data_IF_214521733007
#
_entry.id   IF_214521733007
#
_cell.length_a   1.000
_cell.length_b   1.000
_cell.length_c   1.000
_cell.angle_alpha   90.00
_cell.angle_beta   90.00
_cell.angle_gamma   90.00
#
_symmetry.space_group_name_H-M   'P 1'
#
loop_
_entity.id
_entity.type
_entity.pdbx_description
1 polymer ?
#
# COMPACT_ATOMS: atom_id res chain seq x y z
N UNK A 1 -17.72 -4.10 25.43
CA UNK A 1 -19.18 -3.73 25.27
C UNK A 1 -19.73 -2.51 24.81
N UNK A 2 -18.61 -1.81 23.73
CA UNK A 2 -18.50 -0.73 23.56
C UNK A 2 -18.93 -0.32 22.07
N UNK A 3 -18.85 -1.59 21.09
CA UNK A 3 -18.70 -1.37 19.75
C UNK A 3 -20.34 -1.20 19.21
N UNK A 4 -21.27 -1.81 20.11
CA UNK A 4 -22.48 -2.14 19.89
C UNK A 4 -23.11 -0.27 20.23
N UNK A 5 -22.73 0.38 21.25
CA UNK A 5 -23.44 1.57 21.22
C UNK A 5 -22.92 2.32 20.00
N UNK A 6 -21.90 2.30 19.77
CA UNK A 6 -21.56 2.90 18.39
C UNK A 6 -22.66 2.88 16.62
N UNK A 7 -22.83 1.39 17.10
CA UNK A 7 -23.31 1.32 15.69
C UNK A 7 -24.85 1.52 15.89
N UNK A 8 -25.39 1.41 16.90
CA UNK A 8 -26.85 2.13 17.24
C UNK A 8 -26.78 3.45 17.24
N UNK A 9 -25.36 4.01 17.77
CA UNK A 9 -25.98 5.52 17.93
C UNK A 9 -25.71 6.08 16.20
N UNK A 10 -25.12 5.31 15.35
CA UNK A 10 -24.91 5.69 13.69
C UNK A 10 -26.15 5.46 13.23
N UNK A 11 -26.68 3.68 14.06
CA UNK A 11 -28.69 3.85 13.02
C UNK A 11 -29.39 4.53 13.53
N UNK A 12 -29.34 5.42 14.60
CA UNK A 12 -30.47 6.08 15.73
C UNK A 12 -30.14 7.65 14.23
N UNK A 13 -28.87 7.83 14.34
CA UNK A 13 -28.79 9.10 13.23
C UNK A 13 -28.83 9.16 11.91
N UNK A 14 -29.43 7.70 11.11
CA UNK A 14 -29.81 7.80 10.09
C UNK A 14 -30.98 7.92 10.14
N UNK A 15 -31.60 7.31 10.87
CA UNK A 15 -33.26 7.33 11.60
C UNK A 15 -34.10 8.58 11.69
N UNK A 16 -33.57 10.00 12.33
CA UNK A 16 -33.55 10.74 12.85
C UNK A 16 -33.65 11.86 11.16
N UNK A 17 -32.37 11.49 10.72
CA UNK A 17 -32.47 12.05 9.19
C UNK A 17 -33.20 11.84 8.55
N UNK A 18 -33.76 10.51 8.02
CA UNK A 18 -34.62 10.13 7.17
C UNK A 18 -36.36 10.53 7.79
N UNK A 19 -36.70 10.49 8.95
CA UNK A 19 -37.99 11.29 9.56
C UNK A 19 -37.72 12.77 9.37
N UNK A 20 -36.75 13.65 9.30
CA UNK A 20 -36.65 15.24 9.51
C UNK A 20 -36.82 15.25 7.64
N UNK A 21 -36.21 14.33 6.80
CA UNK A 21 -36.42 14.33 5.53
C UNK A 21 -38.29 14.28 5.11
N UNK A 22 -38.57 13.05 5.54
CA UNK A 22 -40.29 12.81 5.18
C UNK A 22 -41.14 14.22 5.93
N UNK A 23 -40.62 14.84 7.10
CA UNK A 23 -41.77 16.16 7.26
C UNK A 23 -41.42 17.05 6.59
N UNK A 24 -39.96 17.59 5.63
CA UNK A 24 -39.93 18.73 4.77
C UNK A 24 -40.30 18.46 3.71
N UNK A 25 -40.97 17.30 3.01
CA UNK A 25 -41.38 16.90 1.72
C UNK A 25 -43.10 16.94 1.82
N UNK A 26 -43.97 16.98 2.70
CA UNK A 26 -45.70 17.52 2.87
C UNK A 26 -45.89 18.95 3.02
N UNK A 27 -44.78 20.13 2.67
CA UNK A 27 -45.16 21.13 2.43
C UNK A 27 -44.76 22.22 1.34
N UNK A 28 -45.04 21.93 0.41
CA UNK A 28 -44.63 22.72 -0.68
C UNK A 28 -45.53 21.50 -2.20
N UNK A 29 -46.73 22.80 -2.23
CA UNK A 29 -47.41 22.75 -3.28
C UNK A 29 -46.59 22.73 -5.02
N UNK A 30 -45.93 22.70 -5.08
CA UNK A 30 -45.58 22.43 -6.44
C UNK A 30 -44.20 21.07 -6.45
N UNK A 31 -44.66 20.69 -7.41
CA UNK A 31 -43.63 19.42 -8.28
C UNK A 31 -42.65 20.04 -8.66
N UNK A 32 -42.00 20.97 -8.48
CA UNK A 32 -41.09 21.76 -9.56
C UNK A 32 -40.01 21.99 -8.22
N UNK A 33 -40.81 22.09 -6.88
CA UNK A 33 -39.86 22.14 -5.76
C UNK A 33 -39.04 21.26 -5.47
N UNK A 34 -39.56 20.07 -5.37
CA UNK A 34 -39.37 18.58 -4.77
C UNK A 34 -38.46 17.39 -5.75
N UNK A 35 -38.87 18.21 -7.16
CA UNK A 35 -37.71 18.20 -8.02
C UNK A 35 -36.26 18.46 -8.16
N UNK A 36 -36.12 19.65 -7.74
CA UNK A 36 -34.90 20.53 -7.57
C UNK A 36 -34.33 19.60 -6.17
N UNK A 37 -35.24 19.51 -5.10
CA UNK A 37 -33.90 19.19 -3.79
C UNK A 37 -33.72 17.52 -4.48
N UNK A 38 -34.33 17.21 -4.74
CA UNK A 38 -33.95 15.64 -5.36
C UNK A 38 -32.70 15.78 -5.71
N UNK A 39 -32.75 16.35 -7.21
CA UNK A 39 -31.29 16.81 -8.22
C UNK A 39 -30.28 17.68 -7.43
N UNK A 40 -30.46 18.45 -6.48
CA UNK A 40 -29.57 18.59 -5.70
C UNK A 40 -28.92 17.95 -4.51
N UNK A 41 -29.84 17.31 -3.89
CA UNK A 41 -28.97 15.98 -3.61
C UNK A 41 -28.01 14.60 -3.93
N UNK A 42 -28.56 14.22 -5.38
CA UNK A 42 -28.15 13.69 -6.40
C UNK A 42 -27.05 13.87 -6.28
N UNK A 43 -26.41 15.09 -6.91
CA UNK A 43 -25.32 16.15 -7.23
C UNK A 43 -24.34 16.04 -6.06
N UNK A 44 -24.66 16.04 -4.74
CA UNK A 44 -24.09 16.65 -4.06
C UNK A 44 -23.57 14.96 -3.33
N UNK A 45 -24.07 14.22 -3.41
CA UNK A 45 -23.57 12.32 -3.27
C UNK A 45 -22.16 12.76 -4.62
N UNK A 46 -22.96 12.72 -5.92
CA UNK A 46 -21.89 12.62 -6.71
C UNK A 46 -20.85 13.18 -6.87
N UNK A 47 -20.78 14.65 -6.52
CA UNK A 47 -19.31 15.32 -6.25
C UNK A 47 -18.90 14.67 -4.51
N UNK A 48 -19.72 14.34 -3.83
CA UNK A 48 -18.85 13.84 -2.41
C UNK A 48 -18.26 12.50 -3.22
N UNK A 49 -18.62 11.46 -3.73
CA UNK A 49 -17.98 9.85 -4.36
C UNK A 49 -16.79 10.54 -5.46
N UNK A 50 -17.07 11.58 -5.94
CA UNK A 50 -15.18 11.82 -6.96
C UNK A 50 -14.47 12.65 -6.54
N UNK A 51 -14.72 13.18 -4.98
CA UNK A 51 -13.67 14.10 -4.31
C UNK A 51 -12.76 13.13 -3.51
N UNK A 52 -13.19 11.54 -3.36
CA UNK A 52 -13.06 10.99 -2.26
C UNK A 52 -11.04 10.90 -2.65
N UNK A 53 -10.17 11.70 -2.10
CA UNK A 53 -8.53 11.68 -2.43
C UNK A 53 -8.61 10.12 -2.51
N UNK A 54 -8.04 9.54 -3.42
CA UNK A 54 -7.24 8.74 -3.57
C UNK A 54 -5.97 8.77 -3.05
N UNK A 55 -5.42 7.91 -2.44
CA UNK A 55 -4.52 8.00 -2.04
C UNK A 55 -3.51 7.45 -2.24
N UNK A 56 -2.52 7.24 -3.39
CA UNK A 56 -1.41 6.44 -3.82
C UNK A 56 -0.03 6.16 -2.73
N UNK A 57 -0.30 5.08 -2.30
CA UNK A 57 0.51 4.70 -1.13
C UNK A 57 1.93 3.98 -2.29
N UNK A 58 3.00 5.04 -2.19
CA UNK A 58 4.18 4.86 -2.95
C UNK A 58 5.37 3.93 -1.99
N UNK A 59 6.70 3.12 -2.35
CA UNK A 59 7.56 2.74 -1.80
C UNK A 59 8.25 3.90 -1.63
N UNK A 60 8.81 3.97 -0.32
CA UNK A 60 9.85 4.90 0.43
C UNK A 60 10.97 4.45 1.04
N UNK A 61 12.38 4.34 0.32
CA UNK A 61 13.37 3.57 1.20
C UNK A 61 14.85 4.34 0.57
N UNK A 62 15.62 4.52 1.54
CA UNK A 62 17.32 4.41 1.72
C UNK A 62 18.15 3.15 1.49
N UNK A 63 19.41 3.71 0.74
CA UNK A 63 20.48 2.17 1.12
C UNK A 63 21.64 2.79 1.75
N UNK A 64 22.40 2.78 2.47
CA UNK A 64 23.04 2.75 3.46
C UNK A 64 24.50 2.11 2.64
N UNK A 65 25.86 2.59 2.45
CA UNK A 65 26.37 3.98 2.38
C UNK A 65 25.08 4.73 1.52
N UNK A 66 25.10 5.88 1.70
CA UNK A 66 24.22 6.69 0.32
C UNK A 66 25.48 7.16 -0.78
N UNK A 67 26.57 6.47 -0.87
CA UNK A 67 27.45 6.75 -1.81
C UNK A 67 27.72 5.84 -2.30
N UNK A 68 28.09 5.75 -3.72
CA UNK A 68 27.89 4.69 -4.92
C UNK A 68 29.20 3.94 -4.80
N UNK A 69 29.55 2.48 -4.05
CA UNK A 69 30.56 1.71 -3.82
C UNK A 69 31.07 1.16 -4.69
N UNK A 70 30.59 0.50 -6.43
CA UNK A 70 30.81 0.42 -7.17
C UNK A 70 29.99 0.99 -8.00
N UNK A 71 30.15 1.00 -9.93
CA UNK A 71 29.17 1.15 -11.22
C UNK A 71 28.00 0.25 -10.69
N UNK A 72 26.96 1.47 -10.98
CA UNK A 72 25.51 1.23 -11.06
C UNK A 72 25.38 0.44 -11.77
N UNK A 73 24.61 -1.37 -11.02
CA UNK A 73 24.10 -2.27 -12.06
C UNK A 73 22.58 -2.09 -12.38
N UNK A 74 21.85 -2.51 -13.43
CA UNK A 74 20.52 -2.76 -14.02
C UNK A 74 19.69 -3.60 -12.63
N UNK A 75 18.79 -2.28 -12.16
CA UNK A 75 17.61 -3.14 -11.08
C UNK A 75 17.09 -4.23 -11.80
N UNK A 76 17.11 -4.81 -12.67
CA UNK A 76 16.68 -5.84 -13.12
C UNK A 76 17.53 -7.41 -13.30
N UNK A 77 18.64 -6.39 -12.97
CA UNK A 77 19.68 -7.55 -12.96
C UNK A 77 19.98 -8.45 -11.50
N UNK A 78 19.67 -7.17 -10.53
CA UNK A 78 19.85 -7.79 -9.10
C UNK A 78 19.02 -9.11 -8.58
N UNK A 79 19.86 -10.16 -8.16
CA UNK A 79 18.92 -11.02 -8.06
C UNK A 79 18.90 -11.10 -6.43
N UNK A 80 17.63 -11.64 -5.92
CA UNK A 80 17.57 -12.08 -4.77
C UNK A 80 17.71 -13.59 -4.06
N UNK A 81 18.77 -13.26 -2.70
CA UNK A 81 18.91 -14.38 -2.29
C UNK A 81 18.12 -14.84 -0.70
N UNK A 82 18.21 -16.41 -0.71
CA UNK A 82 17.82 -16.18 0.90
C UNK A 82 18.71 -16.16 1.99
N UNK A 83 19.61 -16.34 1.62
CA UNK A 83 20.77 -16.54 2.69
C UNK A 83 22.17 -15.81 1.84
N UNK A 84 22.83 -15.13 2.87
CA UNK A 84 23.85 -14.41 2.42
C UNK A 84 24.65 -15.61 1.87
N UNK A 85 25.45 -15.38 0.89
CA UNK A 85 26.44 -16.43 0.10
C UNK A 85 27.53 -15.90 0.65
N UNK A 86 28.21 -17.13 0.76
CA UNK A 86 30.09 -16.76 1.95
C UNK A 86 30.87 -16.17 1.06
N UNK A 87 30.64 -16.11 -0.16
CA UNK A 87 31.37 -15.59 -1.11
C UNK A 87 31.38 -13.73 -1.25
N UNK A 88 29.50 -13.61 -0.55
CA UNK A 88 29.32 -12.41 -1.23
C UNK A 88 29.78 -11.55 -0.23
N UNK A 89 29.97 -10.02 -0.94
CA UNK A 89 30.91 -8.75 -0.32
C UNK A 89 29.20 -7.74 0.25
N UNK A 90 28.79 -7.52 1.08
CA UNK A 90 28.13 -6.61 1.48
C UNK A 90 28.50 -5.18 1.22
N UNK A 91 27.46 -4.73 0.12
CA UNK A 91 27.81 -3.15 -0.66
C UNK A 91 26.79 -2.15 0.35
N UNK A 92 26.25 -2.89 1.20
CA UNK A 92 25.52 -1.58 1.98
C UNK A 92 23.96 -2.51 2.25
N UNK A 93 23.13 -1.50 3.47
CA UNK A 93 21.89 -1.79 3.97
C UNK A 93 21.00 -1.14 3.17
N UNK A 94 19.99 -2.18 2.81
CA UNK A 94 18.74 -1.75 2.67
C UNK A 94 17.73 -1.30 3.32
N UNK A 95 16.62 -0.47 3.62
CA UNK A 95 15.79 -0.47 4.14
C UNK A 95 14.14 0.65 3.60
N UNK A 96 12.88 0.10 3.51
CA UNK A 96 12.16 0.69 3.13
C UNK A 96 11.05 0.33 3.28
N UNK A 97 10.12 1.08 3.42
CA UNK A 97 8.93 1.17 4.17
C UNK A 97 7.87 1.74 2.99
N UNK A 98 6.51 0.93 3.15
CA UNK A 98 5.37 1.24 2.15
C UNK A 98 3.72 0.91 2.47
N UNK A 99 2.96 2.41 2.70
CA UNK A 99 1.61 2.04 3.55
C UNK A 99 0.98 0.90 2.89
N UNK A 100 0.39 0.04 3.18
CA UNK A 100 -0.52 -1.19 2.91
C UNK A 100 -1.74 -0.41 2.36
N UNK A 101 -2.23 -0.47 0.94
CA UNK A 101 -3.89 0.04 1.14
C UNK A 101 -4.52 -0.56 1.36
N UNK A 102 -5.81 -0.07 2.14
CA UNK A 102 -7.08 -1.64 2.02
C UNK A 102 -7.67 -1.59 0.84
N UNK A 103 -7.93 -2.84 0.60
CA UNK A 103 -8.24 -3.53 -0.72
C UNK A 103 -6.94 -3.90 -2.01
N UNK A 104 -6.04 -3.34 -1.70
CA UNK A 104 -4.95 -3.48 -2.95
C UNK A 104 -4.24 -5.05 -2.53
N UNK A 105 -4.24 -5.36 -3.78
CA UNK A 105 -3.75 -7.21 -4.25
C UNK A 105 -2.36 -7.14 -2.88
N UNK A 106 -2.28 -7.44 -2.16
CA UNK A 106 -1.12 -7.96 -1.09
C UNK A 106 0.52 -8.29 -2.65
N UNK A 107 0.10 -8.93 -3.37
CA UNK A 107 1.43 -9.65 -4.34
C UNK A 107 1.74 -7.91 -5.08
N UNK A 108 0.97 -7.68 -5.42
CA UNK A 108 1.28 -6.24 -5.85
C UNK A 108 1.93 -5.44 -5.15
N UNK A 109 2.04 -4.73 -3.72
CA UNK A 109 2.42 -3.68 -2.68
C UNK A 109 3.51 -4.39 -2.50
N UNK A 110 3.87 -6.01 -2.37
CA UNK A 110 5.13 -7.02 -2.30
C UNK A 110 5.92 -6.49 -3.69
N UNK A 111 5.72 -6.86 -4.90
CA UNK A 111 6.30 -6.58 -6.12
C UNK A 111 7.43 -5.31 -6.18
N UNK A 112 5.91 -4.15 -5.68
CA UNK A 112 6.60 -2.60 -6.01
C UNK A 112 7.29 -2.53 -4.52
N UNK A 113 7.49 -3.24 -3.27
CA UNK A 113 8.06 -2.69 -2.81
C UNK A 113 9.82 -3.65 -3.18
N UNK A 114 9.71 -4.83 -3.64
CA UNK A 114 11.11 -5.61 -4.12
C UNK A 114 11.58 -4.95 -5.43
N UNK A 115 11.25 -4.21 -5.89
CA UNK A 115 11.01 -3.67 -7.08
C UNK A 115 11.99 -1.89 -6.77
N UNK A 116 11.55 -1.55 -5.52
CA UNK A 116 12.21 -0.33 -4.91
C UNK A 116 13.43 -1.08 -4.23
N UNK A 117 13.46 -2.00 -3.61
CA UNK A 117 14.58 -2.51 -3.12
C UNK A 117 15.92 -2.97 -4.32
N UNK A 118 15.61 -3.34 -5.22
CA UNK A 118 16.07 -3.70 -6.73
C UNK A 118 16.84 -2.31 -7.07
N UNK A 119 16.00 -1.18 -7.60
CA UNK A 119 16.74 0.21 -7.64
C UNK A 119 17.51 0.79 -6.29
N UNK A 120 17.67 0.45 -5.55
CA UNK A 120 18.06 1.32 -4.35
C UNK A 120 19.45 0.20 -4.48
N UNK A 121 19.52 -1.15 -4.32
CA UNK A 121 20.86 -1.98 -4.79
C UNK A 121 21.00 -1.78 -5.44
N UNK A 122 20.98 -1.92 -6.95
CA UNK A 122 21.55 -1.37 -8.40
C UNK A 122 22.17 -0.17 -8.01
N UNK A 123 21.56 0.74 -7.33
CA UNK A 123 22.19 2.37 -6.90
C UNK A 123 23.97 2.35 -6.41
N UNK A 124 23.80 1.13 -5.63
CA UNK A 124 25.26 1.11 -5.33
C UNK A 124 26.10 -0.08 -5.87
N UNK A 125 25.82 -0.49 -7.02
CA UNK A 125 26.60 -1.55 -7.79
C UNK A 125 26.32 -2.88 -7.06
N UNK A 126 25.17 -3.32 -6.61
CA UNK A 126 25.17 -4.60 -5.82
C UNK A 126 24.73 -5.20 -7.31
N UNK A 127 25.04 -6.50 -7.51
CA UNK A 127 24.25 -7.83 -8.45
C UNK A 127 23.23 -8.66 -7.53
N UNK A 128 23.23 -8.87 -6.08
CA UNK A 128 22.37 -9.29 -5.55
C UNK A 128 21.69 -8.84 -4.34
N UNK A 129 20.85 -9.14 -3.87
CA UNK A 129 19.98 -8.71 -2.41
C UNK A 129 19.66 -9.33 -1.17
N UNK A 130 19.86 -9.60 -0.30
CA UNK A 130 19.33 -10.59 0.87
C UNK A 130 18.30 -9.54 1.79
N UNK A 131 17.04 -10.01 1.62
CA UNK A 131 16.44 -8.92 2.65
C UNK A 131 15.14 -9.85 3.36
N UNK A 132 14.37 -9.44 4.37
CA UNK A 132 13.25 -9.40 5.40
C UNK A 132 12.40 -8.43 4.71
N UNK A 133 11.25 -9.40 4.50
CA UNK A 133 10.05 -8.71 3.87
C UNK A 133 9.01 -8.69 5.53
N UNK A 134 8.60 -7.61 6.06
CA UNK A 134 7.85 -7.88 7.39
C UNK A 134 6.25 -7.09 7.04
N UNK A 135 5.37 -7.74 7.69
CA UNK A 135 4.23 -6.45 7.58
C UNK A 135 3.72 -6.34 8.92
N UNK A 136 3.71 -5.10 9.08
CA UNK A 136 2.97 -4.67 10.18
C UNK A 136 1.39 -4.33 10.36
N UNK A 137 0.48 -5.52 10.48
CA UNK A 137 -1.02 -4.64 11.21
C UNK A 137 -1.41 -4.13 11.96
N UNK A 138 -2.19 -2.85 12.00
CA UNK A 138 -1.98 -2.23 12.78
C UNK A 138 -4.30 -2.48 13.60
N UNK A 139 -4.52 -2.59 14.55
CA UNK A 139 -5.70 -3.08 15.26
C UNK A 139 -6.42 -1.53 15.15
N UNK A 140 -6.04 -0.43 15.38
CA UNK A 140 -6.95 0.98 14.56
C UNK A 140 -6.98 1.19 13.68
N UNK A 141 -7.16 0.59 12.48
CA UNK A 141 -7.07 0.70 11.18
C UNK A 141 -6.48 0.25 10.16
N UNK A 142 -6.96 -0.57 8.92
CA UNK A 142 -6.15 -0.53 7.58
C UNK A 142 -5.19 0.88 6.69
N UNK A 143 -5.03 1.82 7.69
CA UNK A 143 -4.70 3.19 6.72
C UNK A 143 -3.16 2.95 7.45
N UNK A 144 -3.23 2.03 8.67
CA UNK A 144 -1.56 2.64 9.54
C UNK A 144 -1.19 0.86 8.98
N UNK A 145 -1.68 0.06 8.51
CA UNK A 145 -1.12 -1.22 7.63
C UNK A 145 0.65 -0.83 6.91
N UNK A 146 1.54 -1.23 7.15
CA UNK A 146 2.62 -0.92 6.44
C UNK A 146 3.60 -2.28 6.37
N UNK A 147 4.33 -2.38 4.99
CA UNK A 147 5.34 -3.23 4.62
C UNK A 147 6.45 -2.74 4.94
N UNK A 148 7.31 -3.78 5.71
CA UNK A 148 8.91 -3.03 6.08
C UNK A 148 9.81 -3.91 5.23
N UNK A 149 10.60 -3.62 4.41
CA UNK A 149 11.76 -4.14 4.36
C UNK A 149 13.16 -3.66 4.25
N UNK A 150 13.52 -4.87 5.25
CA UNK A 150 15.31 -4.39 5.57
C UNK A 150 16.16 -5.64 5.17
N UNK A 151 17.12 -5.07 4.89
CA UNK A 151 17.92 -5.97 4.17
C UNK A 151 19.46 -5.68 3.48
N UNK A 152 20.54 -6.41 3.05
CA UNK A 152 21.48 -6.07 2.38
C UNK A 152 21.31 -5.70 0.85
N UNK A 153 22.27 -5.35 0.43
CA UNK A 153 22.71 -4.83 -1.07
C UNK A 153 24.55 -5.79 -1.09
N UNK A 154 24.55 -6.50 -1.97
CA UNK A 154 25.21 -7.43 -2.02
C UNK A 154 26.28 -7.50 -3.73
N UNK A 155 27.61 -7.86 -3.17
CA UNK A 155 27.91 -8.60 -4.75
C UNK A 155 28.73 -10.07 -4.56
N UNK A 156 28.00 -10.60 -5.28
CA UNK A 156 28.44 -12.10 -5.54
C UNK A 156 29.19 -12.60 -6.99
N UNK A 157 30.54 -13.24 -6.44
CA UNK A 157 30.84 -13.89 -7.47
C UNK A 157 30.85 -15.18 -7.74
N UNK A 158 29.53 -15.36 -8.52
CA UNK A 158 28.48 -16.45 -8.80
C UNK A 158 29.23 -17.89 -9.08
N UNK A 159 28.89 -18.74 -8.62
CA UNK A 159 28.01 -19.71 -9.16
C UNK A 159 26.30 -20.13 -8.97
N UNK A 160 25.61 -20.17 -10.36
CA UNK A 160 24.30 -20.09 -10.21
C UNK A 160 23.29 -20.51 -9.51
N UNK A 161 23.35 -21.33 -8.43
CA UNK A 161 22.61 -22.27 -7.45
C UNK A 161 21.12 -21.63 -7.05
N UNK A 162 21.15 -20.52 -6.97
CA UNK A 162 19.63 -20.57 -5.90
C UNK A 162 19.14 -19.14 -6.05
N UNK A 163 18.86 -19.25 -8.04
CA UNK A 163 18.10 -18.41 -8.03
C UNK A 163 16.27 -18.98 -8.03
N UNK A 164 16.28 -18.41 -6.55
CA UNK A 164 14.23 -18.98 -6.18
C UNK A 164 13.79 -17.91 -7.28
N UNK A 165 12.85 -17.61 -7.94
CA UNK A 165 12.00 -17.22 -8.72
C UNK A 165 10.60 -17.20 -7.84
N UNK A 166 10.46 -15.76 -7.17
CA UNK A 166 9.30 -15.88 -6.34
C UNK A 166 7.99 -15.53 -6.82
N UNK A 167 7.75 -16.61 -8.11
CA UNK A 167 6.25 -16.87 -8.44
C UNK A 167 5.84 -17.91 -8.18
N UNK A 168 5.37 -18.27 -7.16
CA UNK A 168 4.56 -19.68 -6.41
C UNK A 168 2.93 -19.37 -7.72
N UNK A 169 3.42 -20.85 -8.44
CA UNK A 169 2.50 -21.38 -9.65
C UNK A 169 1.06 -20.69 -8.55
N UNK A 170 0.16 -20.80 -9.09
CA UNK A 170 -1.17 -20.97 -8.47
C UNK A 170 -1.93 -22.08 -9.09
N UNK A 171 -1.38 -23.34 -8.20
CA UNK A 171 -2.65 -24.14 -7.73
C UNK A 171 -4.14 -23.53 -7.02
N UNK A 172 -5.37 -24.16 -8.39
CA UNK A 172 -6.65 -23.98 -8.12
C UNK A 172 -7.19 -22.49 -8.26
#
# INVERSE_FOLDING_TARGET
MTVLLNVLNAYNQKHCFFMHLKGAVVQSSSTLSQTVAVIVAVISVLVLTHFVPQQSFYPHGIVLPAKQVRPATQPDTVRIYQVLPNTAQKLGRLSIEMHAAKGRNQRVDEARIIAKAQSLASSVGANGMVFDLMYGGSPEGSALNNYYLMGYAIYASVPDELNINFISPIES
#
